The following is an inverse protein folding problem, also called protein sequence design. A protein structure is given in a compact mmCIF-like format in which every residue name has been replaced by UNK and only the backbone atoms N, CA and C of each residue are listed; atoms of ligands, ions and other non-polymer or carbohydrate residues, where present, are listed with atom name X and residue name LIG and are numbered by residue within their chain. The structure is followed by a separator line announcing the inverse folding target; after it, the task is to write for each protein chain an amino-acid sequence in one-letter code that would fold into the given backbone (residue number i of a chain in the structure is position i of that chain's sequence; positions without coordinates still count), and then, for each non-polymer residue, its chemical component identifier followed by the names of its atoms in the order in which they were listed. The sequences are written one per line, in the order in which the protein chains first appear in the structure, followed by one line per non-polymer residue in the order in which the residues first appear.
data_IF_525067274915
#
_entry.id   IF_525067274915
#
_cell.length_a   1.000
_cell.length_b   1.000
_cell.length_c   1.000
_cell.angle_alpha   90.00
_cell.angle_beta   90.00
_cell.angle_gamma   90.00
#
_symmetry.space_group_name_H-M   'P 1'
#
loop_
_entity.id
_entity.type
_entity.pdbx_description
1 polymer ?
#
# COMPACT_ATOMS: atom_id res chain seq x y z
N UNK A 1 1.14 -11.55 -26.06
CA UNK A 1 1.43 -10.37 -25.88
C UNK A 1 -0.38 -9.22 -26.81
N UNK A 2 -0.99 -8.79 -25.94
CA UNK A 2 -2.13 -7.67 -26.63
C UNK A 2 -0.81 -6.22 -27.04
N UNK A 3 -0.51 -5.87 -28.10
CA UNK A 3 0.34 -5.08 -28.48
C UNK A 3 -0.39 -3.38 -28.39
N UNK A 4 0.23 -3.14 -26.94
CA UNK A 4 -0.48 -1.84 -26.31
C UNK A 4 0.21 -0.63 -27.00
N UNK A 5 -0.53 0.86 -27.50
CA UNK A 5 0.28 1.78 -28.49
C UNK A 5 0.98 2.41 -27.36
N UNK A 6 2.11 2.72 -28.36
CA UNK A 6 3.21 3.17 -27.42
C UNK A 6 3.08 4.56 -26.83
N UNK A 7 3.72 3.89 -25.35
CA UNK A 7 3.54 4.86 -24.03
C UNK A 7 2.96 4.52 -23.33
N UNK A 8 1.67 3.28 -23.59
CA UNK A 8 0.76 3.05 -22.83
C UNK A 8 1.42 1.59 -22.38
N UNK A 9 0.48 1.23 -20.58
CA UNK A 9 0.82 0.14 -20.29
C UNK A 9 -0.30 -0.32 -18.80
N UNK A 10 -0.22 -1.23 -18.99
CA UNK A 10 -1.52 -1.82 -18.27
C UNK A 10 -1.24 -1.95 -16.83
N UNK A 11 -2.34 -1.07 -15.70
CA UNK A 11 -2.14 -0.85 -14.00
C UNK A 11 -2.16 -2.17 -13.64
N UNK A 12 -1.04 -2.92 -12.71
CA UNK A 12 -0.76 -4.06 -12.02
C UNK A 12 -1.97 -5.04 -11.47
N UNK A 13 -2.97 -3.72 -11.09
CA UNK A 13 -4.06 -4.09 -10.27
C UNK A 13 -5.59 -4.48 -11.01
N UNK A 14 -5.34 -3.41 -11.35
CA UNK A 14 -7.25 -3.81 -12.16
C UNK A 14 -7.07 -3.94 -13.79
N UNK A 15 -5.65 -3.86 -14.41
CA UNK A 15 -5.59 -3.82 -15.60
C UNK A 15 -6.14 -2.86 -16.63
N UNK A 16 -6.57 -1.38 -16.29
CA UNK A 16 -6.65 -0.51 -16.74
C UNK A 16 -5.38 -0.16 -17.81
N UNK A 17 -5.45 0.65 -19.15
CA UNK A 17 -4.70 1.02 -19.80
C UNK A 17 -4.48 2.31 -19.57
N UNK A 18 -3.03 2.77 -19.36
CA UNK A 18 -2.78 4.20 -18.66
C UNK A 18 -1.31 4.59 -19.91
N UNK A 19 -1.23 5.65 -20.05
CA UNK A 19 -0.59 6.30 -20.24
C UNK A 19 0.95 6.10 -19.15
N UNK A 20 2.05 5.57 -19.56
CA UNK A 20 3.13 4.66 -18.66
C UNK A 20 3.94 6.18 -17.91
N UNK A 21 3.22 7.63 -18.33
CA UNK A 21 3.59 8.56 -17.31
C UNK A 21 2.66 8.74 -16.19
N UNK A 22 1.93 8.30 -16.14
CA UNK A 22 0.46 8.75 -15.10
C UNK A 22 0.63 7.27 -14.34
N UNK A 23 1.60 6.00 -14.44
CA UNK A 23 1.66 5.01 -13.67
C UNK A 23 2.59 5.30 -12.60
N UNK A 24 2.56 4.88 -11.71
CA UNK A 24 4.01 5.35 -10.56
C UNK A 24 3.55 4.17 -9.81
N UNK A 25 4.74 3.23 -9.76
CA UNK A 25 4.92 1.88 -9.21
C UNK A 25 4.13 0.35 -10.20
N UNK A 26 3.46 1.14 -11.35
CA UNK A 26 2.69 -0.28 -11.96
C UNK A 26 1.21 0.03 -11.74
N UNK A 27 0.86 1.17 -11.18
CA UNK A 27 -0.65 1.63 -10.78
C UNK A 27 -0.89 2.99 -11.58
N UNK A 28 -2.08 2.42 -11.77
CA UNK A 28 -3.00 4.12 -12.01
C UNK A 28 -3.54 4.79 -11.03
N UNK A 29 -3.83 5.86 -11.21
CA UNK A 29 -4.14 6.68 -10.88
C UNK A 29 -4.82 6.43 -9.29
N UNK A 30 -6.02 5.57 -10.29
CA UNK A 30 -6.98 5.53 -9.04
C UNK A 30 -6.83 4.01 -8.25
N UNK A 31 -6.12 3.52 -8.49
CA UNK A 31 -5.65 1.94 -7.58
C UNK A 31 -4.77 2.41 -6.30
N UNK A 32 -3.55 3.19 -7.22
CA UNK A 32 -3.02 4.43 -6.06
C UNK A 32 -3.28 5.02 -4.57
N UNK A 33 -5.08 5.95 -5.41
CA UNK A 33 -5.52 6.68 -4.87
C UNK A 33 -6.03 5.85 -3.47
N UNK A 34 -6.47 4.20 -3.90
CA UNK A 34 -7.53 3.26 -2.99
C UNK A 34 -6.00 2.60 -2.18
N UNK A 35 -5.28 1.87 -2.79
CA UNK A 35 -3.75 1.75 -1.61
C UNK A 35 -3.70 2.63 -0.54
N UNK A 36 -3.37 4.09 -1.03
CA UNK A 36 -2.92 5.29 -0.53
C UNK A 36 -4.11 5.03 0.80
N UNK A 37 -5.54 5.32 0.96
CA UNK A 37 -6.32 5.28 1.57
C UNK A 37 -6.46 4.07 2.84
N UNK A 38 -6.40 2.89 2.09
CA UNK A 38 -6.45 1.61 2.42
C UNK A 38 -5.24 1.57 3.92
N UNK A 39 -3.86 2.09 3.28
CA UNK A 39 -2.57 2.59 4.42
C UNK A 39 -3.00 3.19 5.53
N UNK A 40 -3.69 4.73 5.03
CA UNK A 40 -3.93 5.36 5.95
C UNK A 40 -4.91 4.96 6.62
N UNK A 41 -5.90 4.27 6.76
CA UNK A 41 -7.05 3.98 7.43
C UNK A 41 -6.55 3.00 8.41
N UNK A 42 -5.30 1.42 8.14
CA UNK A 42 -4.74 1.13 9.14
C UNK A 42 -3.94 1.63 10.18
N UNK A 43 -2.87 2.68 9.85
CA UNK A 43 -2.81 3.85 10.84
C UNK A 43 -3.39 4.70 11.08
N UNK A 44 -4.55 4.80 11.29
CA UNK A 44 -5.31 5.58 11.68
C UNK A 44 -6.33 3.85 12.88
N UNK A 45 -6.56 2.97 12.61
CA UNK A 45 -7.00 1.92 13.38
C UNK A 45 -5.76 1.53 14.37
N UNK A 46 -4.71 1.58 13.78
CA UNK A 46 -3.45 1.19 14.74
C UNK A 46 -3.15 2.88 15.85
N UNK A 47 -3.40 3.84 15.74
CA UNK A 47 -3.61 4.67 16.30
C UNK A 47 -4.53 4.51 17.66
N UNK A 48 -6.04 4.35 17.08
CA UNK A 48 -6.81 4.16 17.96
C UNK A 48 -6.54 3.01 18.97
N UNK A 49 -6.06 1.98 18.63
CA UNK A 49 -5.47 0.86 19.62
C UNK A 49 -4.98 0.98 20.55
N UNK A 50 -3.50 1.94 20.09
CA UNK A 50 -2.71 2.10 20.84
C UNK A 50 -3.41 3.53 21.26
N UNK A 51 -4.18 3.88 21.19
CA UNK A 51 -5.17 4.94 22.59
C UNK A 51 -5.75 4.07 23.53
N UNK A 52 -6.93 3.26 23.18
CA UNK A 52 -7.57 2.33 23.94
C UNK A 52 -6.88 1.77 24.56
N UNK A 53 -5.15 1.54 24.68
CA UNK A 53 -4.55 0.63 25.09
C UNK A 53 -4.25 -0.78 24.80
N UNK A 54 -4.98 -1.35 23.99
CA UNK A 54 -5.61 -2.72 23.56
C UNK A 54 -3.89 -3.42 22.87
N UNK A 55 -2.99 -4.02 23.30
CA UNK A 55 -1.64 -4.39 22.90
C UNK A 55 -2.15 -5.70 21.80
N UNK A 56 -3.12 -6.58 22.03
CA UNK A 56 -3.47 -7.35 20.75
C UNK A 56 -4.01 -6.64 20.08
N UNK A 57 -5.13 -5.74 19.55
CA UNK A 57 -5.58 -4.77 18.78
C UNK A 57 -4.31 -4.47 17.65
N UNK A 58 -3.77 -3.35 18.52
CA UNK A 58 -2.41 -2.92 18.06
C UNK A 58 -1.48 -3.84 17.24
N UNK A 59 -1.01 -5.08 17.41
CA UNK A 59 0.10 -6.23 17.17
C UNK A 59 -0.57 -6.47 16.04
N UNK A 60 -2.35 -6.99 16.36
CA UNK A 60 -2.81 -7.77 14.76
C UNK A 60 -2.55 -6.54 13.54
N UNK A 61 -2.84 -5.51 14.10
CA UNK A 61 -2.96 -4.17 12.63
C UNK A 61 -1.63 -3.63 12.56
N UNK A 62 -0.34 -4.20 13.03
CA UNK A 62 0.84 -3.84 12.95
C UNK A 62 1.12 -4.88 11.97
N UNK A 63 0.40 -5.98 12.16
CA UNK A 63 1.18 -7.34 11.62
C UNK A 63 0.43 -6.85 9.81
N UNK A 64 -0.52 -6.27 9.97
CA UNK A 64 -1.21 -6.07 8.19
C UNK A 64 -0.57 -5.07 7.76
N UNK A 65 0.15 -3.67 8.72
CA UNK A 65 1.19 -2.70 7.97
C UNK A 65 1.76 -4.05 7.19
N UNK A 66 2.36 -4.56 7.97
CA UNK A 66 3.84 -5.06 7.54
C UNK A 66 3.76 -6.08 6.43
N UNK A 67 2.32 -6.75 6.47
CA UNK A 67 2.28 -7.99 5.21
C UNK A 67 1.99 -7.11 3.86
N UNK A 68 1.34 -5.54 4.56
CA UNK A 68 1.07 -5.01 2.98
C UNK A 68 2.56 -4.15 2.50
N UNK A 69 3.17 -4.10 3.84
CA UNK A 69 4.55 -3.25 2.88
C UNK A 69 5.62 -4.41 2.32
N UNK A 70 5.31 -5.64 2.71
CA UNK A 70 5.95 -6.80 1.61
C UNK A 70 5.57 -7.26 0.02
N UNK A 71 4.34 -7.16 0.68
CA UNK A 71 3.53 -7.16 -1.06
C UNK A 71 3.83 -6.28 -1.85
N UNK A 72 3.70 -4.79 -1.42
CA UNK A 72 3.62 -3.90 -2.12
C UNK A 72 5.26 -3.40 -2.66
N UNK A 73 6.09 -3.89 -1.62
CA UNK A 73 7.66 -3.77 -1.92
C UNK A 73 7.87 -2.01 -1.13
N UNK A 74 7.19 -1.78 -0.21
CA UNK A 74 7.38 -0.51 0.13
C UNK A 74 8.07 -0.31 2.04
N UNK A 75 8.35 0.70 2.08
CA UNK A 75 8.81 0.57 3.80
C UNK A 75 8.41 2.23 3.82
N UNK A 76 7.77 1.98 5.01
CA UNK A 76 6.69 3.31 5.92
C UNK A 76 8.01 3.92 6.74
N UNK A 77 8.02 4.93 6.37
CA UNK A 77 9.06 5.86 7.47
C UNK A 77 8.52 5.59 9.12
N UNK A 78 9.74 5.88 9.90
CA UNK A 78 9.69 5.77 10.94
C UNK A 78 8.50 4.37 11.58
N UNK A 79 8.67 3.93 11.26
CA UNK A 79 8.24 2.10 11.79
C UNK A 79 9.38 1.53 12.59
N UNK A 80 8.66 1.35 13.73
CA UNK A 80 9.32 0.71 15.30
C UNK A 80 10.07 -0.56 14.18
N UNK A 81 11.35 -0.82 15.32
CA UNK A 81 12.14 -1.87 14.93
C UNK A 81 11.11 -3.13 14.49
N UNK A 82 10.40 -3.79 15.23
CA UNK A 82 10.00 -4.44 15.37
C UNK A 82 8.88 -5.23 13.64
N UNK A 83 8.64 -3.84 12.99
CA UNK A 83 8.03 -3.96 11.46
C UNK A 83 8.45 -2.78 10.60
N UNK A 84 9.74 -3.33 10.81
CA UNK A 84 10.61 -2.82 9.32
C UNK A 84 11.23 -4.02 8.42
N UNK A 85 10.96 -4.01 7.23
CA UNK A 85 11.18 -4.56 6.00
C UNK A 85 12.50 -4.18 5.46
N UNK A 86 13.64 -5.51 5.74
CA UNK A 86 14.87 -5.10 5.28
C UNK A 86 14.77 -5.17 3.88
#
# INVERSE_FOLDING_TARGET
MENLPIGYLSCRSCGSIENCADLVSGLCPVCRRERAAHLAQLQSDYQEALQAGDPAASAEIAQLILDYQQSEGVRLKNVPGAYRVS
#
